data_IF_235673202502
#
_entry.id   IF_235673202502
#
_cell.length_a   1.000
_cell.length_b   1.000
_cell.length_c   1.000
_cell.angle_alpha   90.00
_cell.angle_beta   90.00
_cell.angle_gamma   90.00
#
_symmetry.space_group_name_H-M   'P 1'
#
loop_
_entity.id
_entity.type
_entity.pdbx_description
1 polymer ?
#
# COMPACT_ATOMS: atom_id res chain seq x y z
N UNK A 1 -4.07 -19.01 20.91
CA UNK A 1 -2.78 -18.52 19.84
C UNK A 1 -3.16 -17.45 18.60
N UNK A 2 -3.01 -16.16 18.93
CA UNK A 2 -4.04 -15.18 18.02
C UNK A 2 -3.03 -15.67 16.68
N UNK A 3 -4.08 -16.01 15.98
CA UNK A 3 -3.76 -16.63 14.45
C UNK A 3 -3.33 -15.16 13.70
N UNK A 4 -2.08 -14.92 12.88
CA UNK A 4 -1.62 -14.24 11.88
C UNK A 4 -2.68 -13.62 10.68
N UNK A 5 -3.34 -13.17 10.55
CA UNK A 5 -4.51 -12.76 9.36
C UNK A 5 -3.75 -12.07 8.59
N UNK A 6 -3.31 -12.93 7.25
CA UNK A 6 -2.91 -12.47 6.27
C UNK A 6 -3.72 -11.47 5.46
N UNK A 7 -3.23 -10.32 4.77
CA UNK A 7 -4.28 -9.28 4.19
C UNK A 7 -3.51 -9.04 3.10
N UNK A 8 -4.38 -9.59 2.21
CA UNK A 8 -4.67 -9.41 1.00
C UNK A 8 -4.83 -8.02 0.19
N UNK A 9 -4.04 -7.04 -0.31
CA UNK A 9 -4.30 -5.71 -0.75
C UNK A 9 -3.92 -5.53 -2.32
N UNK A 10 -5.20 -4.95 -2.89
CA UNK A 10 -5.37 -4.64 -4.51
C UNK A 10 -4.02 -3.39 -4.28
N UNK A 11 -3.19 -3.22 -5.42
CA UNK A 11 -2.22 -2.26 -5.76
C UNK A 11 -3.12 -1.64 -6.53
N UNK A 12 -3.95 0.09 -6.55
CA UNK A 12 -4.11 0.57 -7.84
C UNK A 12 -3.84 1.96 -8.21
N UNK A 13 -4.42 2.47 -9.12
CA UNK A 13 -3.22 3.45 -9.56
C UNK A 13 -4.44 4.59 -10.02
N UNK A 14 -4.45 5.46 -9.05
CA UNK A 14 -5.46 7.09 -9.35
C UNK A 14 -5.28 7.65 -11.35
N UNK A 15 -5.99 8.89 -11.21
CA UNK A 15 -5.80 9.58 -12.59
C UNK A 15 -4.61 10.54 -12.71
N UNK A 16 -3.86 11.12 -11.72
CA UNK A 16 -2.63 11.78 -11.39
C UNK A 16 -1.64 10.31 -11.80
N UNK A 17 -2.26 9.30 -12.14
CA UNK A 17 -0.84 7.84 -11.85
C UNK A 17 -0.08 7.57 -10.87
N UNK A 18 -0.89 7.89 -9.89
CA UNK A 18 0.44 7.42 -8.38
C UNK A 18 -0.71 6.33 -8.06
N UNK A 19 0.12 5.46 -7.43
CA UNK A 19 0.13 4.08 -6.51
C UNK A 19 -0.40 4.19 -5.10
N UNK A 20 -1.24 3.48 -5.23
CA UNK A 20 -1.71 3.23 -3.45
C UNK A 20 -2.84 1.55 -3.18
N UNK A 21 -2.14 1.66 -1.90
CA UNK A 21 -3.22 0.41 -1.46
C UNK A 21 -3.99 1.14 -0.59
N UNK A 22 -3.90 2.11 -0.28
CA UNK A 22 -5.41 3.01 0.92
C UNK A 22 -5.26 4.57 0.26
N UNK A 23 -6.57 4.93 0.12
CA UNK A 23 -6.72 5.98 -1.07
C UNK A 23 -6.13 7.41 0.08
N UNK A 24 -5.86 7.10 0.86
CA UNK A 24 -5.17 8.56 1.55
C UNK A 24 -4.05 8.27 1.16
N UNK A 25 -2.85 7.37 0.61
CA UNK A 25 -1.59 7.20 0.94
C UNK A 25 -1.27 7.19 -0.88
N UNK A 26 -0.82 7.88 -1.52
CA UNK A 26 -0.61 7.87 -3.00
C UNK A 26 1.10 8.21 -3.47
N UNK A 27 1.83 6.87 -3.71
CA UNK A 27 3.06 7.26 -4.34
C UNK A 27 3.47 7.35 -5.59
N UNK A 28 4.70 7.85 -6.34
CA UNK A 28 5.34 8.04 -7.60
C UNK A 28 5.55 6.68 -8.01
N UNK A 29 6.04 5.77 -7.27
CA UNK A 29 6.70 4.32 -7.90
C UNK A 29 6.01 2.67 -7.20
N UNK A 30 6.03 2.36 -7.08
CA UNK A 30 5.90 0.68 -6.26
C UNK A 30 7.05 0.44 -5.53
N UNK A 31 7.92 0.99 -6.05
CA UNK A 31 9.12 0.77 -4.57
C UNK A 31 9.04 1.67 -3.78
N UNK A 32 8.36 2.82 -3.86
CA UNK A 32 8.04 4.08 -2.73
C UNK A 32 6.98 3.47 -1.87
N UNK A 33 5.78 2.77 -2.52
CA UNK A 33 4.87 2.35 -1.68
C UNK A 33 5.02 1.37 -0.78
N UNK A 34 6.06 0.28 -1.23
CA UNK A 34 6.58 -1.02 -0.47
C UNK A 34 7.49 -0.65 0.32
N UNK A 35 8.51 0.43 0.44
CA UNK A 35 8.88 1.00 1.53
C UNK A 35 8.59 1.70 2.27
N UNK A 36 7.36 2.52 2.17
CA UNK A 36 6.40 3.28 2.90
C UNK A 36 5.52 2.31 4.51
N UNK A 37 5.22 1.32 3.21
CA UNK A 37 4.13 0.17 3.94
C UNK A 37 5.20 -1.18 4.92
N UNK A 38 6.85 -0.85 4.84
CA UNK A 38 7.38 -1.46 5.37
C UNK A 38 7.38 -1.14 7.10
N UNK A 39 7.23 0.18 7.60
CA UNK A 39 7.12 1.18 8.52
C UNK A 39 5.81 1.50 8.41
N UNK A 40 4.98 1.59 7.95
CA UNK A 40 3.59 2.03 8.46
C UNK A 40 2.27 1.40 7.87
N UNK A 41 1.24 0.88 9.01
CA UNK A 41 0.08 0.36 8.64
C UNK A 41 -0.52 0.46 7.28
N UNK A 42 -0.76 -0.16 6.35
CA UNK A 42 -1.73 -0.19 5.40
C UNK A 42 -3.40 -0.34 6.11
#
# INVERSE_FOLDING_TARGET
STEAAIKHYQIKKNDSGQWYVAERHAFQSIPELIWYHQHNAA
#
